data_IF_379793744721
#
_entry.id   IF_379793744721
#
_cell.length_a   1.000
_cell.length_b   1.000
_cell.length_c   1.000
_cell.angle_alpha   90.00
_cell.angle_beta   90.00
_cell.angle_gamma   90.00
#
_symmetry.space_group_name_H-M   'P 1'
#
loop_
_entity.id
_entity.type
_entity.pdbx_description
1 polymer ?
#
# COMPACT_ATOMS: atom_id res chain seq x y z
N UNK A 1 14.77 11.37 -15.24
CA UNK A 1 14.54 10.16 -15.16
C UNK A 1 15.23 9.25 -14.60
N UNK A 2 15.49 8.75 -13.28
CA UNK A 2 16.17 7.98 -12.46
C UNK A 2 15.58 6.65 -12.00
N UNK A 3 16.41 5.74 -12.09
CA UNK A 3 16.19 4.01 -12.46
C UNK A 3 15.89 3.91 -10.83
N UNK A 4 15.57 3.21 -10.08
CA UNK A 4 15.65 2.47 -8.41
C UNK A 4 16.40 1.98 -8.51
N UNK A 5 17.39 1.78 -7.28
CA UNK A 5 18.25 1.16 -7.30
C UNK A 5 17.94 -0.20 -6.36
N UNK A 6 17.63 -1.69 -7.25
CA UNK A 6 17.16 -2.71 -6.75
C UNK A 6 17.63 -3.31 -5.36
N UNK A 7 19.23 -3.46 -4.88
CA UNK A 7 20.01 -3.25 -3.69
C UNK A 7 19.08 -2.72 -2.44
N UNK A 8 18.71 -1.38 -3.01
CA UNK A 8 18.27 -0.35 -2.42
C UNK A 8 16.40 -0.90 -1.86
N UNK A 9 15.68 -1.39 -3.38
CA UNK A 9 14.74 -1.49 -3.02
C UNK A 9 14.36 -2.55 -1.54
N UNK A 10 15.12 -3.87 -2.22
CA UNK A 10 15.20 -5.01 -1.57
C UNK A 10 15.36 -4.87 -0.22
N UNK A 11 16.17 -4.00 0.57
CA UNK A 11 16.95 -3.65 1.48
C UNK A 11 16.06 -3.03 2.54
N UNK A 12 14.68 -2.12 1.87
CA UNK A 12 13.87 -1.53 2.69
C UNK A 12 12.04 -1.82 2.45
N UNK A 13 11.46 -1.90 3.36
CA UNK A 13 10.08 -1.83 3.16
C UNK A 13 9.71 -0.83 3.04
N UNK A 14 9.25 -0.25 1.77
CA UNK A 14 8.71 0.69 0.61
C UNK A 14 6.95 0.41 0.24
N UNK A 15 6.54 1.91 0.43
CA UNK A 15 4.98 2.24 -0.27
C UNK A 15 5.06 2.53 -1.03
N UNK A 16 4.40 1.79 -1.95
CA UNK A 16 3.75 2.52 -3.34
C UNK A 16 2.11 2.63 -3.22
N UNK A 17 1.61 3.63 -4.28
CA UNK A 17 0.34 3.83 -4.35
C UNK A 17 -0.23 3.33 -5.48
N UNK A 18 -1.24 2.50 -5.84
CA UNK A 18 -1.98 2.34 -7.18
C UNK A 18 -3.84 2.22 -7.44
N UNK A 19 -3.54 2.03 -8.70
CA UNK A 19 -5.19 2.07 -9.02
C UNK A 19 -5.85 0.61 -9.02
N UNK A 20 -6.37 -0.18 -8.09
CA UNK A 20 -6.78 -1.50 -7.98
C UNK A 20 -8.43 -1.18 -8.02
N UNK A 21 -9.11 -1.33 -9.62
CA UNK A 21 -10.37 -1.08 -9.89
C UNK A 21 -11.20 0.45 -10.02
N UNK A 22 -12.12 0.43 -8.44
CA UNK A 22 -12.20 1.46 -8.30
C UNK A 22 -11.71 2.15 -7.18
N UNK A 23 -10.83 1.55 -6.41
CA UNK A 23 -10.39 1.72 -5.45
C UNK A 23 -8.76 2.08 -5.46
N UNK A 24 -8.41 3.52 -4.62
CA UNK A 24 -6.58 3.94 -4.78
C UNK A 24 -6.54 2.23 -3.46
N UNK A 25 -5.54 2.10 -3.80
CA UNK A 25 -4.34 1.21 -2.73
C UNK A 25 -2.89 1.60 -2.14
N UNK A 26 -2.66 1.01 -1.34
CA UNK A 26 -1.62 1.35 -0.46
C UNK A 26 -0.77 -0.06 -0.26
N UNK A 27 0.05 -0.35 -0.97
CA UNK A 27 0.99 -1.58 -0.73
C UNK A 27 2.65 -1.27 -0.06
N UNK A 28 2.61 -1.58 0.72
CA UNK A 28 3.82 -1.95 1.79
C UNK A 28 4.40 -3.43 1.12
N UNK A 29 6.00 -3.10 0.32
CA UNK A 29 6.94 -4.72 -0.15
C UNK A 29 7.71 -5.13 0.57
N UNK A 30 7.73 -4.47 2.05
CA UNK A 30 8.10 -5.54 2.88
C UNK A 30 9.70 -6.09 2.38
N UNK A 31 10.44 -5.06 2.07
CA UNK A 31 11.34 -5.77 1.31
C UNK A 31 11.67 -6.32 -0.29
N UNK A 32 10.63 -6.55 -0.68
CA UNK A 32 10.87 -7.57 -1.38
C UNK A 32 10.41 -6.91 -2.98
N UNK A 33 10.98 -7.64 -3.92
CA UNK A 33 10.69 -6.92 -5.54
C UNK A 33 10.06 -6.93 -6.21
N UNK A 34 8.71 -5.97 -5.43
CA UNK A 34 7.20 -6.07 -6.18
C UNK A 34 6.75 -4.71 -6.48
N UNK A 35 7.87 -3.89 -6.52
CA UNK A 35 7.44 -2.68 -6.94
C UNK A 35 7.12 -2.23 -8.20
N UNK A 36 6.17 -2.05 -8.89
CA UNK A 36 5.94 -1.47 -10.31
C UNK A 36 7.11 -1.27 -11.23
N UNK A 37 6.93 -1.18 -12.13
CA UNK A 37 8.48 -0.88 -12.81
C UNK A 37 8.07 0.39 -13.13
N UNK A 38 7.00 0.80 -13.66
CA UNK A 38 7.09 2.33 -13.62
C UNK A 38 7.50 3.19 -12.61
N UNK A 39 7.59 3.11 -11.52
CA UNK A 39 8.30 3.22 -10.04
C UNK A 39 9.56 2.88 -10.52
N UNK A 40 9.90 2.01 -10.90
CA UNK A 40 11.23 1.06 -10.60
C UNK A 40 12.09 1.88 -12.21
N UNK A 41 11.23 2.32 -12.90
CA UNK A 41 12.35 3.02 -14.23
C UNK A 41 12.34 4.59 -13.87
N UNK A 42 11.79 4.98 -12.86
CA UNK A 42 11.22 6.49 -12.29
C UNK A 42 10.94 6.76 -11.02
N UNK A 43 12.41 6.96 -10.52
CA UNK A 43 11.99 7.26 -8.99
C UNK A 43 11.75 8.45 -8.04
N UNK A 44 11.51 9.35 -9.35
CA UNK A 44 11.28 11.08 -8.92
C UNK A 44 9.60 10.99 -9.24
N UNK A 45 8.99 10.12 -10.25
CA UNK A 45 7.80 9.97 -9.76
C UNK A 45 6.96 8.74 -8.91
N UNK A 46 7.76 7.90 -8.40
CA UNK A 46 7.56 7.34 -6.88
C UNK A 46 7.80 8.10 -5.84
N UNK A 47 8.65 9.39 -5.80
CA UNK A 47 8.44 10.18 -4.39
C UNK A 47 7.43 11.00 -4.64
N UNK A 48 7.16 12.00 -5.71
CA UNK A 48 6.20 12.64 -5.97
C UNK A 48 4.39 11.73 -5.78
N UNK A 49 4.50 10.60 -5.98
CA UNK A 49 3.26 10.20 -5.92
C UNK A 49 2.97 10.14 -4.29
N UNK A 50 4.09 9.45 -3.70
CA UNK A 50 4.15 8.91 -2.12
C UNK A 50 4.44 9.91 -1.29
N UNK A 51 4.93 11.39 -1.60
CA UNK A 51 4.94 12.01 -0.90
C UNK A 51 3.55 13.11 -0.95
N UNK A 52 2.34 13.31 -1.88
CA UNK A 52 1.50 13.81 -1.93
C UNK A 52 0.56 12.78 -1.25
N UNK A 53 0.14 11.19 -1.37
CA UNK A 53 -0.17 10.15 -0.57
C UNK A 53 0.12 10.23 0.86
N UNK A 54 1.70 10.58 1.27
CA UNK A 54 1.45 10.60 2.42
C UNK A 54 1.24 11.59 3.69
N UNK A 55 1.37 12.80 2.78
CA UNK A 55 0.77 14.43 3.49
C UNK A 55 -0.88 14.28 3.70
N UNK A 56 -1.52 13.66 2.77
CA UNK A 56 -2.79 13.61 3.30
C UNK A 56 -3.16 13.28 4.36
N UNK A 57 -4.46 14.20 5.06
CA UNK A 57 -4.78 14.19 6.55
C UNK A 57 -5.49 12.71 6.62
N UNK A 58 -5.78 12.46 7.82
CA UNK A 58 -6.25 11.26 8.53
C UNK A 58 -7.88 11.48 8.82
N UNK A 59 -8.76 10.86 8.09
CA UNK A 59 -10.32 11.16 8.30
C UNK A 59 -10.77 10.26 9.85
N UNK A 60 -11.79 10.85 10.34
CA UNK A 60 -12.30 9.88 11.39
C UNK A 60 -13.47 9.11 11.46
N UNK A 61 -13.32 8.57 9.98
CA UNK A 61 -14.13 7.47 9.74
C UNK A 61 -13.48 6.30 10.25
N UNK A 62 -14.97 5.51 10.60
CA UNK A 62 -14.53 4.15 10.16
C UNK A 62 -13.46 3.69 9.69
N UNK A 63 -12.65 2.16 9.95
CA UNK A 63 -12.49 1.51 8.56
C UNK A 63 -12.16 0.08 9.05
N UNK A 64 -12.10 -1.49 8.62
CA UNK A 64 -12.18 -2.12 8.34
C UNK A 64 -11.05 -2.96 8.61
N UNK A 65 -10.60 -3.80 9.33
CA UNK A 65 -9.69 -4.87 9.59
C UNK A 65 -9.75 -6.18 9.03
N UNK A 66 -9.36 -6.45 7.84
CA UNK A 66 -9.73 -7.58 7.47
C UNK A 66 -8.28 -9.48 8.25
N UNK A 67 -8.88 -9.58 9.86
CA UNK A 67 -8.36 -10.27 10.19
C UNK A 67 -7.96 -11.45 10.18
N UNK A 68 -8.98 -12.27 9.29
CA UNK A 68 -8.03 -12.93 8.54
C UNK A 68 -6.66 -13.34 7.97
N UNK A 69 -6.34 -12.03 6.99
CA UNK A 69 -5.24 -11.74 6.83
C UNK A 69 -3.94 -11.62 7.27
N UNK A 70 -4.01 -11.25 9.07
CA UNK A 70 -3.49 -10.90 9.70
C UNK A 70 -2.29 -11.96 10.08
N UNK A 71 -1.29 -12.11 10.50
CA UNK A 71 -0.27 -13.08 10.95
C UNK A 71 -0.51 -13.37 12.53
N UNK A 72 -0.57 -14.38 13.33
CA UNK A 72 -0.39 -14.53 14.95
C UNK A 72 -0.24 -13.37 15.73
N UNK A 73 -0.23 -13.17 16.47
CA UNK A 73 0.22 -11.46 17.54
C UNK A 73 -0.12 -12.69 18.86
N UNK A 74 1.10 -12.64 19.90
CA UNK A 74 0.94 -13.22 21.23
C UNK A 74 0.13 -12.10 22.60
N UNK A 75 0.19 -11.21 21.85
CA UNK A 75 -0.99 -9.76 22.47
C UNK A 75 -1.00 -8.73 21.68
N UNK A 76 -2.19 -8.03 22.42
CA UNK A 76 -2.37 -6.85 21.52
C UNK A 76 -1.82 -5.50 21.30
N UNK A 77 -1.02 -5.33 22.54
CA UNK A 77 0.01 -4.55 21.89
C UNK A 77 1.12 -4.68 20.84
N UNK A 78 1.59 -6.06 20.82
CA UNK A 78 2.05 -5.90 19.28
C UNK A 78 1.20 -5.91 17.90
N UNK A 79 0.46 -6.50 17.61
CA UNK A 79 -1.23 -6.29 17.26
C UNK A 79 -1.20 -4.67 16.94
N UNK A 80 -1.63 -3.89 17.85
CA UNK A 80 -1.72 -2.62 17.40
C UNK A 80 -0.68 -1.92 17.26
N UNK A 81 0.63 -2.39 17.49
CA UNK A 81 1.80 -2.03 16.29
C UNK A 81 1.64 -2.23 15.04
N UNK A 82 1.53 -3.46 15.14
CA UNK A 82 1.46 -3.84 13.35
C UNK A 82 0.35 -3.18 12.83
N UNK A 83 -0.43 -3.33 13.39
CA UNK A 83 -1.36 -2.41 12.67
C UNK A 83 -1.60 -1.07 12.26
N UNK A 84 -0.54 -0.06 13.01
CA UNK A 84 -0.87 1.00 13.10
C UNK A 84 -0.39 1.58 11.94
N UNK A 85 0.10 1.40 11.14
CA UNK A 85 0.66 1.94 9.64
C UNK A 85 -0.54 1.57 8.38
N UNK A 86 -1.14 0.76 8.82
CA UNK A 86 -2.11 0.09 8.03
C UNK A 86 -3.37 0.98 8.28
N UNK A 87 -3.96 1.12 9.29
CA UNK A 87 -5.14 1.56 9.99
C UNK A 87 -4.50 3.12 9.35
N UNK A 88 -3.65 4.12 9.39
CA UNK A 88 -3.53 5.26 9.09
C UNK A 88 -3.99 5.56 7.84
N UNK A 89 -3.35 4.38 6.80
CA UNK A 89 -3.54 4.43 5.02
C UNK A 89 -5.21 4.65 5.01
N UNK A 90 -5.69 3.39 5.77
CA UNK A 90 -7.14 3.21 5.86
C UNK A 90 -7.75 4.64 6.16
N UNK A 91 -7.33 4.93 7.00
CA UNK A 91 -8.11 6.53 7.49
C UNK A 91 -7.61 7.83 6.61
N UNK A 92 -6.55 7.63 5.69
CA UNK A 92 -6.67 8.56 4.50
C UNK A 92 -7.52 8.22 3.46
N UNK A 93 -8.15 6.67 3.38
CA UNK A 93 -9.00 6.47 2.30
C UNK A 93 -8.58 5.16 1.41
N UNK A 94 -7.19 5.05 1.55
CA UNK A 94 -6.36 3.62 0.85
C UNK A 94 -7.28 2.40 0.98
N UNK A 95 -7.01 1.33 0.26
CA UNK A 95 -7.39 -0.11 0.44
C UNK A 95 -5.58 -0.24 0.73
N UNK A 96 -4.95 -0.52 2.31
CA UNK A 96 -4.32 -0.84 2.44
C UNK A 96 -3.83 -2.52 2.65
N UNK A 97 -2.62 -2.81 1.72
CA UNK A 97 -1.70 -4.11 1.63
C UNK A 97 -0.60 -4.56 2.17
N UNK A 98 -0.75 -5.91 2.51
CA UNK A 98 0.98 -6.02 2.87
C UNK A 98 1.36 -7.17 1.95
N UNK A 99 2.81 -7.73 1.74
CA UNK A 99 2.86 -8.89 0.66
C UNK A 99 2.77 -10.32 2.00
N UNK A 100 2.63 -11.27 0.95
CA UNK A 100 2.45 -12.42 1.47
C UNK A 100 4.25 -12.88 0.94
N UNK A 101 4.86 -13.21 1.98
CA UNK A 101 6.52 -13.44 1.47
C UNK A 101 6.52 -14.81 0.40
N UNK A 102 5.38 -15.63 0.76
CA UNK A 102 5.65 -16.86 0.39
C UNK A 102 5.28 -17.34 -1.18
N UNK A 103 4.19 -16.11 -1.40
CA UNK A 103 3.33 -16.04 -3.03
C UNK A 103 3.73 -15.16 -3.72
N UNK A 104 4.41 -13.79 -2.98
CA UNK A 104 4.57 -12.87 -3.50
C UNK A 104 3.44 -12.12 -4.14
N UNK A 105 2.53 -11.77 -3.53
CA UNK A 105 1.11 -11.76 -3.58
C UNK A 105 0.79 -10.53 -2.69
N UNK A 106 0.02 -9.43 -2.64
CA UNK A 106 -0.71 -8.26 -1.43
C UNK A 106 -1.88 -9.20 -1.25
N UNK A 107 -1.63 -8.72 0.09
CA UNK A 107 -2.93 -9.53 1.23
C UNK A 107 -3.68 -7.82 1.72
N UNK A 108 -4.89 -7.81 1.44
CA UNK A 108 -5.96 -6.83 2.11
C UNK A 108 -5.48 -6.60 3.65
N UNK A 109 -5.26 -5.55 4.13
CA UNK A 109 -4.85 -5.61 5.77
C UNK A 109 -6.33 -4.63 6.05
N UNK A 110 -6.16 -3.52 5.41
CA UNK A 110 -7.48 -2.46 6.15
C UNK A 110 -7.59 -2.14 4.57
N UNK A 111 -8.94 -1.44 5.04
CA UNK A 111 -9.93 -0.55 4.08
C UNK A 111 -10.88 0.29 4.51
N UNK A 112 -10.95 1.32 3.85
CA UNK A 112 -12.01 2.46 4.43
C UNK A 112 -13.18 2.42 3.77
N UNK A 113 -13.89 2.84 5.12
CA UNK A 113 -15.76 2.68 4.41
C UNK A 113 -16.03 3.92 3.43
N UNK A 114 -15.39 5.08 3.08
CA UNK A 114 -15.12 5.86 2.05
C UNK A 114 -13.33 6.07 1.50
N UNK A 115 -13.32 5.73 -0.15
CA UNK A 115 -12.83 6.08 -0.67
C UNK A 115 -12.00 7.55 -0.88
N UNK A 116 -10.23 7.59 -0.90
CA UNK A 116 -9.82 8.69 -1.00
C UNK A 116 -10.20 9.59 -2.13
N UNK A 117 -10.23 10.76 -2.46
CA UNK A 117 -10.30 11.54 -3.22
C UNK A 117 -9.38 12.36 -4.24
N UNK A 118 -8.34 11.95 -4.98
CA UNK A 118 -7.47 12.32 -5.10
C UNK A 118 -7.67 13.46 -6.30
N UNK A 119 -7.04 14.59 -6.59
CA UNK A 119 -6.53 15.44 -7.57
C UNK A 119 -6.43 14.38 -9.01
N UNK A 120 -7.25 14.86 -10.03
CA UNK A 120 -6.95 14.69 -11.48
C UNK A 120 -5.44 14.54 -11.61
N UNK A 121 -4.43 14.92 -11.69
CA UNK A 121 -3.11 15.57 -11.75
C UNK A 121 -2.45 14.35 -10.82
N UNK A 122 -2.45 13.72 -9.69
CA UNK A 122 -2.26 12.64 -9.07
C UNK A 122 -2.90 11.27 -9.34
N UNK A 123 -3.97 11.15 -9.59
CA UNK A 123 -5.00 10.11 -9.94
C UNK A 123 -4.09 9.82 -11.74
N UNK A 124 -3.89 10.17 -12.27
CA UNK A 124 -3.37 9.89 -13.43
C UNK A 124 -1.99 9.44 -13.52
N UNK A 125 -1.15 9.80 -12.50
CA UNK A 125 0.11 9.55 -12.20
C UNK A 125 0.59 8.17 -11.89
N UNK A 126 -0.91 7.34 -11.04
CA UNK A 126 -0.65 5.67 -10.26
C UNK A 126 -0.90 4.76 -11.53
N UNK A 127 -0.04 4.15 -11.01
CA UNK A 127 -0.14 2.79 -11.99
C UNK A 127 -1.15 1.85 -11.92
N UNK A 128 -1.60 1.24 -12.79
CA UNK A 128 -3.14 0.31 -12.24
C UNK A 128 -2.20 -1.11 -12.06
N UNK A 129 -3.05 -1.35 -11.11
CA UNK A 129 -2.61 -2.70 -10.43
C UNK A 129 -2.95 -4.32 -11.15
N UNK A 130 -1.36 -4.78 -11.24
CA UNK A 130 -1.63 -6.11 -11.93
C UNK A 130 -2.66 -6.91 -10.48
N UNK A 131 -3.89 -7.36 -11.39
CA UNK A 131 -4.95 -8.31 -10.53
C UNK A 131 -3.92 -9.76 -9.80
N UNK A 132 -3.06 -10.21 -11.20
CA UNK A 132 -2.88 -11.57 -10.56
C UNK A 132 -1.25 -11.16 -9.18
N UNK A 133 -0.98 -9.84 -9.05
CA UNK A 133 -0.50 -9.26 -7.47
C UNK A 133 -1.16 -9.55 -6.64
N UNK A 134 -1.99 -9.54 -6.54
CA UNK A 134 -3.16 -9.31 -5.14
C UNK A 134 -3.73 -10.60 -5.01
N UNK A 135 -3.67 -11.01 -3.71
CA UNK A 135 -4.22 -12.12 -3.36
C UNK A 135 -5.76 -12.64 -3.53
N UNK A 136 -6.06 -13.75 -3.60
CA UNK A 136 -7.55 -14.01 -3.99
C UNK A 136 -8.26 -13.23 -1.96
N UNK A 137 -9.69 -13.03 -2.06
CA UNK A 137 -9.65 -12.98 -1.06
C UNK A 137 -10.64 -14.09 -0.40
N UNK A 138 -10.62 -15.02 -0.85
CA UNK A 138 -11.16 -16.12 0.13
C UNK A 138 -9.30 -17.01 0.93
#
# INVERSE_FOLDING_TARGET
MTAMDIGWVTAYDLDWFGKCGQHIAHFATGGTDTMPDVFMQNKELWEKVSDFCDNLPMQEWEIVICDGNLPYFENDNEREWYLSSFVEMAKKGFYSHYIDFKKLQYKLITYPILDVKLPQAIYDLLPQVDLEKIASPN
#
